data_IF_819124761876
#
_entry.id   IF_819124761876
#
_cell.length_a   1.000
_cell.length_b   1.000
_cell.length_c   1.000
_cell.angle_alpha   90.00
_cell.angle_beta   90.00
_cell.angle_gamma   90.00
#
_symmetry.space_group_name_H-M   'P 1'
#
loop_
_entity.id
_entity.type
_entity.pdbx_description
1 polymer ?
#
# COMPACT_ATOMS: atom_id res chain seq x y z
N UNK A 1 -10.67 1.94 10.35
CA UNK A 1 -9.79 0.93 11.21
C UNK A 1 -8.72 1.99 12.09
N UNK A 2 -9.19 2.11 13.38
CA UNK A 2 -8.42 2.43 14.04
C UNK A 2 -7.29 1.89 15.14
N UNK A 3 -7.70 0.19 14.96
CA UNK A 3 -6.66 -0.99 15.49
C UNK A 3 -5.66 -1.03 15.42
N UNK A 4 -6.11 -1.25 13.75
CA UNK A 4 -4.77 -1.27 13.10
C UNK A 4 -4.01 -0.28 13.03
N UNK A 5 -3.88 1.01 12.82
CA UNK A 5 -2.73 2.15 13.05
C UNK A 5 -2.24 2.09 13.96
N UNK A 6 -2.66 1.40 15.19
CA UNK A 6 -2.54 2.02 16.54
C UNK A 6 -0.79 0.54 16.72
N UNK A 7 -1.46 -0.79 16.40
CA UNK A 7 -0.68 -1.99 15.79
C UNK A 7 0.75 -1.34 15.36
N UNK A 8 0.32 -1.13 13.92
CA UNK A 8 1.79 -0.18 13.15
C UNK A 8 2.30 0.20 14.11
N UNK A 9 1.57 1.60 14.48
CA UNK A 9 2.41 2.64 15.61
C UNK A 9 3.26 1.73 16.78
N UNK A 10 2.65 0.87 17.77
CA UNK A 10 3.37 0.51 18.43
C UNK A 10 4.94 -0.34 17.82
N UNK A 11 4.71 -1.10 16.68
CA UNK A 11 5.40 -1.50 16.22
C UNK A 11 6.56 -0.73 15.44
N UNK A 12 6.09 0.76 15.42
CA UNK A 12 7.30 1.56 14.69
C UNK A 12 7.46 2.85 16.27
N UNK A 13 7.59 2.55 17.17
CA UNK A 13 7.44 2.57 18.65
C UNK A 13 9.11 2.75 18.61
N UNK A 14 9.63 3.48 19.77
CA UNK A 14 11.20 3.41 20.37
C UNK A 14 11.46 2.23 21.19
N UNK A 15 10.26 1.58 22.06
CA UNK A 15 10.35 0.50 22.64
C UNK A 15 10.78 -0.99 21.49
N UNK A 16 10.05 -1.02 20.52
CA UNK A 16 10.41 -1.79 19.43
C UNK A 16 11.57 -2.25 18.81
N UNK A 17 12.94 -1.16 18.36
CA UNK A 17 13.49 -1.00 17.58
C UNK A 17 14.33 -2.14 17.16
N UNK A 18 14.57 -3.39 18.07
CA UNK A 18 14.62 -4.73 17.77
C UNK A 18 14.03 -5.85 16.70
N UNK A 19 12.65 -5.45 16.51
CA UNK A 19 12.02 -5.98 15.40
C UNK A 19 11.24 -6.15 14.68
N UNK A 20 11.16 -6.79 13.51
CA UNK A 20 10.79 -6.38 12.30
C UNK A 20 8.97 -6.64 12.59
N UNK A 21 8.09 -5.77 11.36
CA UNK A 21 6.99 -6.13 11.67
C UNK A 21 6.80 -6.23 10.10
N UNK A 22 6.10 -7.29 9.52
CA UNK A 22 5.84 -7.32 7.68
C UNK A 22 4.31 -7.87 8.23
N UNK A 23 3.44 -6.67 7.41
CA UNK A 23 2.24 -7.38 7.00
C UNK A 23 1.76 -6.70 5.78
N UNK A 24 0.52 -7.30 5.22
CA UNK A 24 -0.03 -7.70 3.56
C UNK A 24 -1.23 -6.82 4.06
N UNK A 25 -1.79 -5.99 3.34
CA UNK A 25 -3.54 -5.32 3.24
C UNK A 25 -3.52 -4.33 1.67
N UNK A 26 -5.26 -4.39 1.89
CA UNK A 26 -5.39 -3.95 0.91
C UNK A 26 -6.39 -2.42 1.43
N UNK A 27 -6.18 -2.46 3.01
CA UNK A 27 -6.51 -0.96 3.72
C UNK A 27 -5.62 -0.03 3.36
N UNK A 28 -5.83 1.19 2.41
CA UNK A 28 -5.55 2.07 1.78
C UNK A 28 -4.98 3.11 2.75
N UNK A 29 -6.33 3.70 4.13
CA UNK A 29 -5.91 4.51 5.36
C UNK A 29 -4.54 4.18 5.81
N UNK A 30 -4.05 3.28 5.78
CA UNK A 30 -2.44 2.75 6.40
C UNK A 30 -1.16 3.61 5.55
N UNK A 31 -1.69 4.28 4.15
CA UNK A 31 -1.15 4.95 3.27
C UNK A 31 -0.67 5.88 4.24
N UNK A 32 0.08 6.05 4.79
CA UNK A 32 0.06 7.89 5.89
C UNK A 32 1.69 7.97 6.04
N UNK A 33 2.24 8.90 5.76
CA UNK A 33 3.39 9.76 5.63
C UNK A 33 3.94 9.60 7.36
N UNK A 34 2.63 9.58 8.34
CA UNK A 34 2.79 10.13 9.31
C UNK A 34 2.83 8.73 10.56
N UNK A 35 2.46 7.50 9.33
CA UNK A 35 2.69 6.38 9.61
C UNK A 35 3.86 5.65 9.51
N UNK A 36 4.12 5.64 8.40
CA UNK A 36 5.28 4.74 7.49
C UNK A 36 6.11 5.48 6.65
N UNK A 37 7.68 5.20 6.94
CA UNK A 37 8.39 6.05 5.67
C UNK A 37 8.14 5.68 4.49
N UNK A 38 8.52 5.98 3.62
CA UNK A 38 8.84 5.45 1.86
C UNK A 38 9.12 4.30 1.75
N UNK A 39 10.04 4.01 2.39
CA UNK A 39 11.27 2.62 2.53
C UNK A 39 10.46 1.87 2.94
N UNK A 40 9.49 1.67 3.34
CA UNK A 40 8.59 0.44 4.33
C UNK A 40 7.28 0.50 3.91
N UNK A 41 7.10 0.62 2.52
CA UNK A 41 6.02 0.50 2.00
C UNK A 41 6.20 0.00 0.63
N UNK A 42 5.78 -1.01 0.06
CA UNK A 42 6.50 -1.98 -0.99
C UNK A 42 4.15 -2.58 -1.48
N UNK A 43 4.65 -1.71 -3.01
CA UNK A 43 3.34 -1.95 -3.22
C UNK A 43 3.55 -3.85 -4.28
N UNK A 44 2.79 -4.49 -4.66
CA UNK A 44 2.71 -5.76 -5.38
C UNK A 44 1.79 -5.53 -6.46
N UNK A 45 2.34 -5.14 -7.75
CA UNK A 45 1.95 -5.30 -9.36
C UNK A 45 2.02 -6.27 -9.72
N UNK A 46 0.60 -6.31 -10.60
CA UNK A 46 0.53 -7.86 -11.46
C UNK A 46 0.81 -7.64 -12.71
N UNK A 47 1.58 -8.24 -13.55
CA UNK A 47 2.00 -7.99 -15.18
C UNK A 47 0.61 -8.53 -16.19
N UNK A 48 1.00 -8.07 -17.57
CA UNK A 48 -0.30 -9.19 -17.85
C UNK A 48 0.43 -10.80 -18.51
N UNK A 49 1.23 -10.75 -17.87
CA UNK A 49 1.35 -12.75 -17.88
C UNK A 49 0.97 -13.13 -16.73
N UNK A 50 0.73 -12.53 -15.58
CA UNK A 50 0.39 -13.09 -14.28
C UNK A 50 1.28 -13.01 -13.11
N UNK A 51 2.75 -12.83 -13.52
CA UNK A 51 3.51 -12.40 -12.32
C UNK A 51 3.59 -11.26 -11.99
N UNK A 52 3.67 -11.62 -10.44
CA UNK A 52 3.77 -10.39 -9.02
C UNK A 52 5.03 -9.48 -9.10
N UNK A 53 5.53 -8.30 -9.18
CA UNK A 53 6.33 -7.68 -9.16
C UNK A 53 6.14 -7.35 -7.75
N UNK A 54 6.80 -6.78 -6.85
CA UNK A 54 7.49 -6.26 -5.58
C UNK A 54 8.53 -4.52 -6.10
N UNK A 55 7.86 -3.34 -5.30
CA UNK A 55 8.57 -2.22 -5.77
C UNK A 55 8.40 -1.54 -4.67
N UNK A 56 9.39 -0.34 -3.95
CA UNK A 56 9.37 0.61 -2.90
C UNK A 56 8.19 1.91 -3.07
N UNK A 57 7.70 2.33 -2.43
CA UNK A 57 7.59 3.72 -2.50
C UNK A 57 8.40 4.69 -2.64
N UNK A 58 10.23 4.22 -2.06
CA UNK A 58 11.26 4.67 -2.55
C UNK A 58 11.71 4.85 -3.40
N UNK A 59 11.38 3.71 -4.70
CA UNK A 59 11.91 4.11 -5.58
C UNK A 59 11.58 4.76 -6.65
N UNK A 60 10.07 4.92 -6.20
CA UNK A 60 9.35 5.86 -7.04
C UNK A 60 10.09 7.35 -6.95
N UNK A 61 10.49 8.01 -8.79
CA UNK A 61 11.14 9.40 -8.74
C UNK A 61 9.92 10.29 -8.12
N UNK A 62 10.49 11.31 -7.68
CA UNK A 62 9.74 12.69 -6.85
C UNK A 62 8.35 12.49 -5.86
N UNK A 63 8.67 11.49 -5.38
CA UNK A 63 7.59 11.32 -3.94
C UNK A 63 7.99 12.08 -2.84
N UNK A 64 7.77 13.33 -2.61
CA UNK A 64 8.06 13.82 -1.38
C UNK A 64 7.60 12.86 -0.29
N UNK A 65 8.64 13.19 0.83
CA UNK A 65 8.45 12.04 2.44
C UNK A 65 6.82 13.33 2.34
N UNK A 66 6.94 13.85 2.85
CA UNK A 66 5.43 15.15 3.06
C UNK A 66 3.96 14.89 2.40
N UNK A 67 4.37 13.91 1.56
CA UNK A 67 2.97 13.19 -0.01
C UNK A 67 2.09 12.97 1.01
N UNK A 68 0.49 13.36 0.35
CA UNK A 68 -0.64 12.25 0.62
C UNK A 68 0.23 11.11 0.34
N UNK A 69 0.43 10.02 0.81
CA UNK A 69 0.47 8.70 -0.10
C UNK A 69 -0.68 7.96 -0.57
N UNK A 70 -1.89 7.78 0.52
CA UNK A 70 -3.15 7.34 0.09
C UNK A 70 -3.78 8.06 -1.17
N UNK A 71 -3.87 9.46 -1.03
CA UNK A 71 -4.55 10.04 -2.02
C UNK A 71 -3.73 10.03 -3.16
N UNK A 72 -2.22 9.76 -3.17
CA UNK A 72 -1.45 9.62 -4.68
C UNK A 72 -1.52 8.69 -5.28
N UNK A 73 -1.93 7.70 -4.89
CA UNK A 73 -2.47 6.14 -4.54
C UNK A 73 -3.38 5.69 -5.42
N UNK A 74 -4.48 6.35 -4.77
CA UNK A 74 -6.08 6.35 -5.16
C UNK A 74 -5.93 7.10 -6.57
N UNK A 75 -5.18 8.37 -7.06
CA UNK A 75 -5.06 9.03 -8.14
C UNK A 75 -4.23 7.94 -9.15
N UNK A 76 -3.74 6.82 -8.78
CA UNK A 76 -2.95 5.76 -9.49
C UNK A 76 -1.20 6.42 -10.05
N UNK A 77 -0.85 7.00 -9.13
CA UNK A 77 0.73 7.84 -9.00
C UNK A 77 1.64 6.34 -8.90
N UNK A 78 1.30 5.86 -8.04
CA UNK A 78 2.36 4.52 -7.56
C UNK A 78 1.64 3.45 -8.56
N UNK A 79 1.37 2.85 -9.50
CA UNK A 79 0.36 1.91 -10.07
C UNK A 79 0.11 0.87 -8.86
N UNK A 80 -0.11 0.06 -9.29
CA UNK A 80 -0.92 -1.42 -8.24
C UNK A 80 -2.11 -0.80 -8.31
N UNK A 81 -2.84 -0.04 -8.68
CA UNK A 81 -4.49 0.14 -8.00
C UNK A 81 -4.92 -0.93 -8.90
N UNK A 82 -6.31 -1.29 -7.85
CA UNK A 82 -7.09 -2.38 -8.67
C UNK A 82 -7.86 -2.25 -9.88
N UNK A 83 -7.65 -3.28 -10.85
CA UNK A 83 -8.20 -3.63 -11.80
C UNK A 83 -9.96 -3.79 -11.46
N UNK A 84 -10.82 -3.11 -11.25
CA UNK A 84 -12.29 -3.07 -11.19
C UNK A 84 -12.96 -3.64 -12.40
N UNK A 85 -12.25 -5.26 -12.89
CA UNK A 85 -13.27 -5.79 -14.34
C UNK A 85 -14.71 -5.14 -13.92
N UNK A 86 -15.66 -4.64 -15.19
CA UNK A 86 -16.95 -4.56 -15.16
C UNK A 86 -17.69 -6.26 -14.13
N UNK A 87 -18.68 -6.56 -13.81
CA UNK A 87 -18.48 -7.63 -12.97
C UNK A 87 -20.14 -8.20 -13.49
N UNK A 88 -20.59 -6.97 -14.56
CA UNK A 88 -21.69 -7.45 -15.59
C UNK A 88 -21.53 -9.07 -16.48
N UNK A 89 -20.45 -9.09 -16.65
CA UNK A 89 -20.23 -10.53 -17.01
C UNK A 89 -20.37 -11.81 -16.14
N UNK A 90 -20.17 -11.70 -14.85
CA UNK A 90 -20.65 -12.49 -13.96
C UNK A 90 -21.92 -12.81 -13.70
N UNK A 91 -23.02 -12.08 -13.95
CA UNK A 91 -24.42 -11.34 -13.41
C UNK A 91 -24.77 -12.27 -14.49
N UNK A 92 -24.57 -12.03 -16.15
CA UNK A 92 -25.42 -12.67 -17.01
C UNK A 92 -25.41 -14.16 -17.53
N UNK A 93 -24.16 -14.86 -16.74
CA UNK A 93 -24.55 -16.19 -16.28
C UNK A 93 -24.91 -17.01 -15.53
N UNK A 94 -25.89 -16.58 -14.67
CA UNK A 94 -26.62 -16.76 -13.24
C UNK A 94 -28.01 -16.59 -13.85
#
# INVERSE_FOLDING_TARGET
PLLTKRIVQLFNSEENKQTQFIFVTHDTSLLSNNLLRRDQIEFVEKDEEGASHLYSLAEINGVRAEASFEKDYIHGKYGAIPWVEDFSELVTNS
#
